data_IF_535173646227
#
_entry.id   IF_535173646227
#
_cell.length_a   1.000
_cell.length_b   1.000
_cell.length_c   1.000
_cell.angle_alpha   90.00
_cell.angle_beta   90.00
_cell.angle_gamma   90.00
#
_symmetry.space_group_name_H-M   'P 1'
#
loop_
_entity.id
_entity.type
_entity.pdbx_description
1 polymer ?
#
# COMPACT_ATOMS: atom_id res chain seq x y z
N UNK A 1 -2.67 17.15 -12.98
CA UNK A 1 -3.03 17.21 -11.65
C UNK A 1 -1.65 17.05 -10.74
N UNK A 2 -1.26 17.53 -9.44
CA UNK A 2 -0.61 17.44 -8.72
C UNK A 2 -0.38 15.66 -8.42
N UNK A 3 0.63 15.31 -8.38
CA UNK A 3 0.64 13.66 -7.98
C UNK A 3 0.34 13.26 -6.70
N UNK A 4 0.16 12.65 -5.77
CA UNK A 4 -0.25 12.22 -4.45
C UNK A 4 0.53 11.26 -4.04
N UNK A 5 1.00 10.95 -3.02
CA UNK A 5 1.89 9.58 -3.02
C UNK A 5 2.01 9.45 -1.52
N UNK A 6 2.02 8.03 -1.38
CA UNK A 6 1.23 7.54 0.26
C UNK A 6 2.40 6.21 0.40
N UNK A 7 3.30 6.15 1.62
CA UNK A 7 3.93 5.40 1.79
C UNK A 7 3.38 4.30 2.39
N UNK A 8 3.29 3.29 2.42
CA UNK A 8 3.68 2.19 3.22
C UNK A 8 4.01 2.41 4.62
N UNK A 9 3.63 1.67 5.97
CA UNK A 9 4.36 1.71 7.20
C UNK A 9 3.72 0.05 7.12
N UNK A 10 4.83 -0.73 8.00
CA UNK A 10 4.48 -1.88 8.46
C UNK A 10 3.65 -2.14 9.82
N UNK A 11 2.82 -3.31 9.52
CA UNK A 11 1.68 -2.75 10.37
C UNK A 11 2.28 -3.38 11.98
N UNK A 12 1.74 -2.67 13.20
CA UNK A 12 2.85 -2.74 14.21
C UNK A 12 2.67 -4.11 14.61
N UNK A 13 1.72 -4.60 15.00
CA UNK A 13 1.16 -6.38 15.36
C UNK A 13 2.15 -7.12 14.55
N UNK A 14 2.89 -6.98 13.79
CA UNK A 14 3.59 -7.72 12.98
C UNK A 14 5.31 -7.03 13.32
N UNK A 15 5.71 -6.34 14.67
CA UNK A 15 6.45 -6.06 15.07
C UNK A 15 6.81 -7.29 16.00
N UNK A 16 5.83 -7.61 16.44
CA UNK A 16 5.89 -8.50 17.91
C UNK A 16 6.37 -9.69 17.53
N UNK A 17 6.30 -10.04 15.65
CA UNK A 17 6.55 -11.78 15.17
C UNK A 17 7.77 -11.80 14.97
N UNK A 18 8.21 -10.69 14.86
CA UNK A 18 10.26 -10.75 14.56
C UNK A 18 10.99 -10.75 15.53
N UNK A 19 10.28 -11.73 16.63
CA UNK A 19 11.18 -12.12 17.72
C UNK A 19 12.96 -12.86 17.35
N UNK A 20 13.03 -12.87 16.37
CA UNK A 20 14.51 -13.43 15.62
C UNK A 20 15.22 -12.26 14.88
N UNK A 21 15.71 -11.97 15.20
CA UNK A 21 16.99 -10.68 14.13
C UNK A 21 17.68 -11.24 12.94
N UNK A 22 17.52 -12.52 13.40
CA UNK A 22 18.15 -13.12 11.65
C UNK A 22 17.02 -13.63 10.68
N UNK A 23 16.02 -13.33 11.11
CA UNK A 23 14.88 -13.89 9.90
C UNK A 23 13.88 -12.63 9.07
N UNK A 24 14.53 -12.55 8.12
CA UNK A 24 13.78 -11.40 6.77
C UNK A 24 12.07 -12.54 6.80
N UNK A 25 11.54 -12.21 7.71
CA UNK A 25 9.62 -12.78 6.93
C UNK A 25 9.95 -12.52 5.65
N UNK A 26 9.10 -13.40 4.87
CA UNK A 26 9.27 -13.41 3.28
C UNK A 26 7.55 -12.98 3.20
N UNK A 27 7.01 -12.58 4.40
CA UNK A 27 5.87 -12.00 4.06
C UNK A 27 5.85 -10.82 5.20
N UNK A 28 5.54 -9.42 4.75
CA UNK A 28 5.12 -8.15 5.40
C UNK A 28 3.87 -7.95 5.14
N UNK A 29 3.03 -8.01 6.68
CA UNK A 29 2.01 -6.76 6.41
C UNK A 29 2.35 -5.28 6.30
N UNK A 30 1.57 -5.02 5.48
CA UNK A 30 1.44 -3.37 5.16
C UNK A 30 0.35 -2.25 5.06
N UNK A 31 0.56 -1.43 5.84
CA UNK A 31 -1.03 -0.70 6.11
C UNK A 31 -0.50 1.10 4.80
N UNK A 32 -1.71 1.74 3.82
CA UNK A 32 -1.65 2.84 3.51
C UNK A 32 -2.77 3.68 3.95
N UNK A 33 -1.97 4.79 5.12
CA UNK A 33 -3.40 5.28 5.72
C UNK A 33 -3.61 6.86 4.27
N UNK A 34 -4.44 6.63 4.03
CA UNK A 34 -5.45 7.48 3.18
C UNK A 34 -6.17 8.79 4.42
N UNK A 35 -6.45 9.87 4.12
CA UNK A 35 -7.86 10.71 4.33
C UNK A 35 -9.01 10.31 3.67
N UNK A 36 -9.94 10.34 4.56
CA UNK A 36 -11.58 10.17 4.11
C UNK A 36 -11.61 11.04 2.33
N UNK A 37 -11.09 12.20 2.54
CA UNK A 37 -11.15 13.00 1.24
C UNK A 37 -10.35 12.75 -0.15
N UNK A 38 -9.36 11.98 0.57
CA UNK A 38 -8.19 11.51 -0.56
C UNK A 38 -8.47 9.80 -0.70
N UNK A 39 -9.40 8.94 -0.29
CA UNK A 39 -10.33 7.69 -0.53
C UNK A 39 -11.49 8.09 -1.91
N UNK A 40 -11.76 8.97 -1.27
CA UNK A 40 -12.91 9.71 -2.38
C UNK A 40 -12.22 10.08 -3.78
N UNK A 41 -11.27 10.55 -4.01
CA UNK A 41 -10.21 10.43 -4.92
C UNK A 41 -9.63 9.25 -5.60
N UNK A 42 -9.52 8.39 -5.14
CA UNK A 42 -9.19 7.18 -5.45
C UNK A 42 -9.40 6.00 -6.52
N UNK A 43 -11.29 6.59 -6.42
CA UNK A 43 -11.99 5.89 -7.36
C UNK A 43 -11.92 6.65 -8.37
N UNK A 44 -11.62 7.83 -8.64
CA UNK A 44 -11.93 8.47 -9.98
C UNK A 44 -10.30 8.73 -10.41
N UNK A 45 -9.36 8.37 -9.86
CA UNK A 45 -7.79 8.48 -10.05
C UNK A 45 -7.49 7.26 -10.60
N UNK A 46 -6.27 7.58 -11.51
CA UNK A 46 -5.51 6.49 -11.71
C UNK A 46 -4.47 6.45 -10.58
N UNK A 47 -4.61 5.11 -10.34
CA UNK A 47 -3.67 4.66 -9.15
C UNK A 47 -2.00 3.57 -9.54
N UNK A 48 -1.20 4.00 -9.27
CA UNK A 48 -0.18 2.81 -9.22
C UNK A 48 0.12 2.61 -7.93
N UNK A 49 0.51 1.30 -7.80
CA UNK A 49 1.72 0.70 -6.64
C UNK A 49 2.65 0.57 -7.51
N UNK A 50 3.91 1.29 -6.29
CA UNK A 50 5.18 1.71 -6.57
C UNK A 50 5.66 0.69 -5.34
N UNK A 51 6.75 0.39 -5.68
CA UNK A 51 8.34 -0.12 -5.48
C UNK A 51 9.48 0.47 -5.83
N UNK A 52 9.91 1.13 -4.86
CA UNK A 52 11.39 2.46 -4.70
C UNK A 52 12.13 1.21 -3.99
N UNK A 53 12.49 0.53 -4.17
CA UNK A 53 13.81 -0.04 -3.27
C UNK A 53 14.74 -0.01 -4.50
N UNK A 54 16.14 0.28 -3.94
CA UNK A 54 17.67 0.17 -4.78
C UNK A 54 17.53 -0.80 -6.10
N UNK A 55 17.60 -1.90 -5.28
CA UNK A 55 18.02 -3.05 -5.66
C UNK A 55 16.76 -3.82 -6.06
N UNK A 56 15.07 -2.98 -6.38
CA UNK A 56 14.16 -3.45 -7.07
C UNK A 56 12.93 -2.61 -7.07
N UNK A 57 12.87 -2.10 -8.42
CA UNK A 57 12.07 -1.34 -8.77
C UNK A 57 11.01 -1.86 -9.54
N UNK A 58 9.93 -1.30 -9.42
CA UNK A 58 8.68 -2.28 -9.93
C UNK A 58 7.64 -0.96 -10.09
N UNK A 59 6.28 -0.93 -11.09
CA UNK A 59 5.61 -0.01 -11.35
C UNK A 59 4.02 -0.81 -11.70
N UNK A 60 2.76 -0.92 -10.45
CA UNK A 60 1.87 -1.04 -11.33
C UNK A 60 0.99 -0.35 -11.70
N UNK A 61 -0.27 -0.33 -12.29
CA UNK A 61 -0.95 0.67 -12.61
C UNK A 61 -2.37 -0.57 -11.63
N UNK A 62 -3.16 -0.05 -10.86
CA UNK A 62 -3.97 -0.69 -10.94
C UNK A 62 -5.20 -1.20 -11.75
N UNK A 63 -6.32 -1.81 -11.69
CA UNK A 63 -7.25 -1.90 -12.49
C UNK A 63 -8.26 -1.46 -12.08
N UNK A 64 -9.26 -1.36 -12.18
CA UNK A 64 -10.68 -0.79 -12.04
C UNK A 64 -10.92 -1.59 -11.37
N UNK A 65 -11.38 -2.91 -11.81
CA UNK A 65 -11.55 -4.12 -10.79
C UNK A 65 -11.21 -3.92 -9.46
N UNK A 66 -9.68 -3.87 -9.42
CA UNK A 66 -9.12 -4.17 -8.60
C UNK A 66 -9.60 -3.26 -7.38
N UNK A 67 -9.66 -1.72 -7.99
CA UNK A 67 -9.53 -0.48 -7.52
C UNK A 67 -11.31 -0.64 -6.67
N UNK A 68 -11.83 -1.37 -7.32
CA UNK A 68 -13.60 -1.36 -6.55
C UNK A 68 -13.39 -2.77 -6.00
N UNK A 69 -13.02 -3.58 -5.49
CA UNK A 69 -12.24 -4.32 -4.58
C UNK A 69 -11.77 -3.55 -3.36
N UNK A 70 -10.79 -2.58 -3.82
CA UNK A 70 -10.20 -2.07 -2.37
C UNK A 70 -11.22 -1.27 -1.83
N UNK A 71 -12.20 -0.51 -2.75
CA UNK A 71 -13.65 0.76 -2.25
C UNK A 71 -14.58 -0.28 -1.32
N UNK A 72 -14.39 -1.46 -2.05
CA UNK A 72 -15.28 -2.42 -1.11
C UNK A 72 -14.94 -2.79 0.23
N UNK A 73 -13.96 -2.54 0.64
CA UNK A 73 -13.18 -3.07 2.14
C UNK A 73 -13.78 -1.55 3.29
N UNK A 74 -13.77 -0.23 2.54
CA UNK A 74 -14.24 0.93 3.33
C UNK A 74 -15.51 1.23 3.89
N UNK A 75 -16.45 0.60 3.19
CA UNK A 75 -17.96 0.68 3.57
C UNK A 75 -18.17 -0.56 4.80
#
# INVERSE_FOLDING_TARGET
>A
GAVQVFWSTPEADHESQLTRSDITSTVHYIAFSLAETEAEAFADSVVTLDIDHPEYRHSAVLSESFKESILSDWS
#
